data_IF_627005951517
#
_entry.id   IF_627005951517
#
_cell.length_a   1.000
_cell.length_b   1.000
_cell.length_c   1.000
_cell.angle_alpha   90.00
_cell.angle_beta   90.00
_cell.angle_gamma   90.00
#
_symmetry.space_group_name_H-M   'P 1'
#
loop_
_entity.id
_entity.type
_entity.pdbx_description
1 polymer ?
#
# COMPACT_ATOMS: atom_id res chain seq x y z
N UNK A 1 -1.81 29.93 30.22
CA UNK A 1 -2.60 30.70 29.67
C UNK A 1 -3.85 31.03 29.73
N UNK A 2 -4.38 32.43 29.70
CA UNK A 2 -5.60 32.45 30.39
C UNK A 2 -6.86 32.68 29.41
N UNK A 3 -7.73 31.67 29.26
CA UNK A 3 -8.69 30.83 28.31
C UNK A 3 -9.92 32.51 28.86
N UNK A 4 -9.97 33.15 29.99
CA UNK A 4 -10.99 34.35 29.47
C UNK A 4 -10.28 35.32 28.27
N UNK A 5 -9.38 35.85 28.13
CA UNK A 5 -8.70 36.53 27.08
C UNK A 5 -8.79 35.92 26.10
N UNK A 6 -8.51 34.69 25.80
CA UNK A 6 -8.60 34.18 24.54
C UNK A 6 -9.85 34.22 23.86
N UNK A 7 -11.09 33.84 24.84
CA UNK A 7 -12.47 34.27 24.73
C UNK A 7 -12.44 35.51 24.45
N UNK A 8 -12.20 36.66 25.09
CA UNK A 8 -12.63 37.73 24.74
C UNK A 8 -12.11 38.45 23.36
N UNK A 9 -11.23 37.68 22.83
CA UNK A 9 -10.29 38.59 21.86
C UNK A 9 -10.86 37.42 20.91
N UNK A 10 -11.05 36.16 20.79
CA UNK A 10 -11.99 35.47 20.14
C UNK A 10 -13.40 36.08 19.61
N UNK A 11 -13.78 36.88 20.60
CA UNK A 11 -15.53 37.16 19.93
C UNK A 11 -15.14 38.61 19.27
N UNK A 12 -13.95 39.53 19.68
CA UNK A 12 -13.91 41.06 19.11
C UNK A 12 -13.53 40.48 17.98
N UNK A 13 -13.02 40.01 17.73
CA UNK A 13 -12.33 39.66 16.31
C UNK A 13 -12.59 39.01 15.35
N UNK A 14 -13.63 37.90 15.58
CA UNK A 14 -14.64 37.06 15.06
C UNK A 14 -13.02 35.90 14.42
N UNK A 15 -12.18 35.58 14.82
CA UNK A 15 -11.17 34.87 14.79
C UNK A 15 -11.83 33.40 16.16
N UNK A 16 -11.35 31.91 15.66
CA UNK A 16 -12.09 31.09 15.73
C UNK A 16 -10.83 30.93 17.43
N UNK A 17 -11.28 30.47 18.39
CA UNK A 17 -10.21 30.19 19.73
C UNK A 17 -9.15 29.56 20.07
N UNK A 18 -9.13 28.69 18.72
CA UNK A 18 -7.73 27.85 18.71
C UNK A 18 -6.86 28.51 17.75
N UNK A 19 -7.17 29.59 16.86
CA UNK A 19 -6.27 30.45 16.20
C UNK A 19 -5.72 31.46 16.67
N UNK A 20 -6.62 32.22 17.46
CA UNK A 20 -5.84 33.21 18.94
C UNK A 20 -5.01 32.46 20.01
N UNK A 21 -5.52 30.80 20.09
CA UNK A 21 -4.40 30.40 21.03
C UNK A 21 -2.87 30.01 20.35
N UNK A 22 -2.83 29.44 19.33
CA UNK A 22 -1.71 29.20 18.58
C UNK A 22 -0.93 30.39 17.88
N UNK A 23 -1.82 31.39 17.69
CA UNK A 23 -0.95 32.68 17.22
C UNK A 23 0.14 33.42 18.24
N UNK A 24 -0.98 33.30 19.86
CA UNK A 24 -0.24 33.55 20.92
C UNK A 24 0.73 33.17 21.51
N UNK A 25 1.27 31.41 21.52
CA UNK A 25 1.70 31.00 21.57
C UNK A 25 2.87 31.36 20.59
N UNK A 26 2.89 30.99 19.60
CA UNK A 26 3.78 31.14 18.63
C UNK A 26 4.49 32.49 18.77
N UNK A 27 3.83 33.54 18.65
CA UNK A 27 4.44 34.89 19.08
C UNK A 27 5.37 35.16 20.28
N UNK A 28 4.44 34.56 21.26
CA UNK A 28 5.15 34.49 22.64
C UNK A 28 6.51 33.71 22.55
N UNK A 29 6.39 32.54 22.01
CA UNK A 29 7.90 31.77 21.46
C UNK A 29 8.86 32.45 20.57
N UNK A 30 8.45 33.36 19.81
CA UNK A 30 9.59 33.92 19.30
C UNK A 30 9.97 35.02 19.48
N UNK A 31 8.97 35.75 20.45
CA UNK A 31 9.63 36.94 20.87
C UNK A 31 10.01 36.86 22.64
N UNK A 32 10.02 35.19 23.49
CA UNK A 32 10.92 35.19 24.70
C UNK A 32 10.25 35.46 25.62
N UNK A 33 8.88 35.92 25.42
CA UNK A 33 7.73 36.40 26.01
C UNK A 33 6.47 35.64 26.52
N UNK A 34 5.95 35.79 27.75
CA UNK A 34 4.89 35.33 28.14
C UNK A 34 3.41 35.02 27.19
N UNK A 35 2.97 33.87 27.31
CA UNK A 35 1.86 34.06 26.13
C UNK A 35 0.89 35.01 27.01
N UNK A 36 0.65 35.28 27.94
CA UNK A 36 -0.70 35.89 28.50
C UNK A 36 -0.10 37.49 28.07
N UNK A 37 1.42 38.04 28.19
CA UNK A 37 1.89 39.01 27.83
C UNK A 37 1.18 39.60 26.60
N UNK A 38 1.53 38.64 25.68
CA UNK A 38 0.80 39.04 24.25
C UNK A 38 -0.59 39.01 24.23
N UNK A 39 -1.11 37.83 24.29
CA UNK A 39 -2.72 37.99 24.54
C UNK A 39 -3.15 39.51 25.36
N UNK A 40 -2.52 40.15 26.35
CA UNK A 40 -2.49 41.40 27.18
C UNK A 40 -2.43 42.60 26.30
N UNK A 41 -1.26 42.59 25.08
CA UNK A 41 -0.94 42.85 24.03
C UNK A 41 -2.50 43.51 23.06
N UNK A 42 -2.95 42.32 22.54
CA UNK A 42 -3.83 42.53 22.08
C UNK A 42 -5.40 42.95 22.61
N UNK A 43 -5.53 42.80 23.65
CA UNK A 43 -6.78 43.22 24.41
C UNK A 43 -6.15 45.18 24.64
N UNK A 44 -5.20 45.36 25.25
CA UNK A 44 -5.10 46.56 25.39
C UNK A 44 -4.47 47.33 24.46
N UNK A 45 -3.95 46.48 23.21
CA UNK A 45 -3.18 47.97 21.60
C UNK A 45 -2.07 48.02 22.47
N UNK A 46 -1.16 47.69 23.43
CA UNK A 46 0.05 47.99 23.96
C UNK A 46 1.12 46.72 23.27
N UNK A 47 2.24 46.99 22.90
CA UNK A 47 3.28 46.39 22.41
C UNK A 47 3.96 45.47 23.72
N UNK A 48 4.01 44.68 23.70
CA UNK A 48 4.91 43.91 24.96
C UNK A 48 5.98 44.10 24.88
N UNK A 49 6.32 44.45 26.26
CA UNK A 49 7.54 44.79 26.46
C UNK A 49 8.84 43.46 26.63
N UNK A 50 9.86 44.09 25.25
CA UNK A 50 10.78 42.52 25.37
C UNK A 50 11.51 42.87 26.19
N UNK A 51 12.00 42.00 27.32
CA UNK A 51 12.47 41.81 27.81
C UNK A 51 14.13 41.75 27.27
N UNK A 52 14.51 42.04 26.93
CA UNK A 52 16.33 41.75 26.53
C UNK A 52 17.08 41.51 28.15
N UNK A 53 17.47 40.46 28.84
CA UNK A 53 18.29 40.18 29.49
C UNK A 53 18.53 38.88 29.15
N UNK A 54 19.91 38.25 29.33
CA UNK A 54 20.52 37.06 29.36
C UNK A 54 20.35 36.52 30.56
N UNK A 55 20.14 35.33 30.52
CA UNK A 55 20.07 34.31 31.60
C UNK A 55 21.38 33.44 31.86
N UNK A 56 21.94 34.17 32.68
CA UNK A 56 22.75 33.56 33.47
C UNK A 56 22.89 32.38 33.98
N UNK A 57 22.75 31.02 33.64
CA UNK A 57 22.50 29.64 34.24
C UNK A 57 23.73 29.65 35.38
N UNK A 58 23.33 30.07 36.60
CA UNK A 58 23.93 29.60 38.07
C UNK A 58 23.64 28.22 37.91
N UNK A 59 24.40 27.03 37.57
CA UNK A 59 24.27 25.40 38.42
C UNK A 59 25.10 25.57 39.55
N UNK A 60 23.99 25.33 40.75
CA UNK A 60 24.34 25.00 41.60
C UNK A 60 24.08 23.24 41.50
N UNK A 61 25.14 22.54 42.11
CA UNK A 61 25.83 21.16 42.26
C UNK A 61 24.90 20.63 43.53
N UNK A 62 24.07 19.56 43.21
CA UNK A 62 24.39 18.77 44.03
C UNK A 62 24.09 17.14 44.03
N UNK A 63 24.73 16.17 44.67
CA UNK A 63 25.19 14.81 44.06
C UNK A 63 24.41 13.75 44.60
N UNK A 64 25.14 12.16 43.67
CA UNK A 64 24.31 10.74 44.64
C UNK A 64 22.89 10.31 44.59
N UNK A 65 22.76 9.13 44.24
CA UNK A 65 23.03 7.87 44.67
C UNK A 65 22.77 6.52 43.71
N UNK A 66 23.53 5.87 43.65
CA UNK A 66 24.04 4.69 42.66
C UNK A 66 22.78 3.39 43.21
N UNK A 67 22.40 2.59 42.52
CA UNK A 67 22.35 1.02 42.43
C UNK A 67 22.19 0.26 41.45
N UNK A 68 22.55 -0.22 41.00
CA UNK A 68 22.73 -1.58 39.85
C UNK A 68 22.06 -2.81 40.37
N UNK A 69 21.55 -3.72 39.79
CA UNK A 69 21.27 -5.25 39.59
C UNK A 69 20.92 -5.83 38.74
N UNK A 70 21.97 -6.96 38.28
CA UNK A 70 21.76 -7.79 37.11
C UNK A 70 20.51 -8.96 36.58
N UNK A 71 20.68 -8.87 35.53
CA UNK A 71 20.12 -10.28 34.71
C UNK A 71 19.79 -11.43 35.45
N UNK A 72 18.90 -12.40 35.07
CA UNK A 72 18.63 -13.09 33.91
C UNK A 72 17.52 -13.72 32.89
N UNK A 73 17.66 -14.42 31.65
CA UNK A 73 16.72 -15.19 31.01
C UNK A 73 15.94 -16.45 31.39
N UNK A 74 14.80 -16.62 31.35
CA UNK A 74 14.20 -18.05 30.57
C UNK A 74 13.10 -17.88 29.88
N UNK A 75 13.40 -19.28 28.64
CA UNK A 75 12.22 -19.41 27.53
C UNK A 75 11.24 -20.76 28.30
N UNK A 76 10.78 -20.32 27.74
CA UNK A 76 9.14 -21.26 27.76
C UNK A 76 8.23 -21.18 26.53
N UNK A 77 8.12 -22.14 25.65
CA UNK A 77 7.39 -22.15 24.16
C UNK A 77 5.77 -22.66 25.03
N UNK A 78 4.67 -22.06 24.18
CA UNK A 78 3.36 -22.90 24.21
C UNK A 78 2.75 -22.49 23.24
N UNK A 79 2.13 -23.33 22.62
CA UNK A 79 1.18 -23.03 21.45
C UNK A 79 -0.40 -22.67 21.40
N UNK A 80 -0.72 -21.81 20.84
CA UNK A 80 -2.27 -21.41 19.99
C UNK A 80 -3.14 -20.97 20.67
N UNK A 81 -4.79 -21.20 20.69
CA UNK A 81 -4.99 -19.87 19.35
C UNK A 81 -5.87 -18.86 19.88
N UNK A 82 -6.11 -18.02 18.98
CA UNK A 82 -7.84 -17.19 18.56
C UNK A 82 -7.97 -16.28 19.77
N UNK A 83 -7.38 -14.56 18.72
CA UNK A 83 -8.90 -13.67 19.30
C UNK A 83 -8.07 -12.72 18.75
N UNK A 84 -8.20 -12.25 17.61
CA UNK A 84 -8.32 -10.70 16.71
C UNK A 84 -9.21 -9.68 17.09
N UNK A 85 -9.03 -9.42 18.32
CA UNK A 85 -9.66 -7.72 18.52
C UNK A 85 -8.79 -6.69 18.20
N UNK A 86 -9.52 -6.33 17.17
CA UNK A 86 -9.20 -4.73 16.61
C UNK A 86 -9.68 -4.00 18.21
N UNK A 87 -8.73 -3.82 18.95
CA UNK A 87 -8.82 -2.76 19.83
C UNK A 87 -8.64 -1.32 19.12
N UNK A 88 -9.24 -0.51 19.01
CA UNK A 88 -8.66 0.89 18.27
C UNK A 88 -7.69 1.37 19.38
N UNK A 89 -6.19 1.18 19.02
CA UNK A 89 -5.59 1.21 20.22
C UNK A 89 -5.39 3.32 20.55
N UNK A 90 -6.01 3.15 22.00
CA UNK A 90 -6.64 4.61 22.63
C UNK A 90 -5.61 5.61 22.20
N UNK A 91 -5.64 7.10 21.74
CA UNK A 91 -4.88 7.66 20.69
C UNK A 91 -3.26 7.97 22.24
N UNK A 92 -3.71 7.72 23.27
CA UNK A 92 -3.09 7.94 24.59
C UNK A 92 -1.71 7.13 24.46
N UNK A 93 -1.66 6.18 24.01
CA UNK A 93 -0.33 5.07 23.77
C UNK A 93 0.37 5.53 22.89
N UNK A 94 -0.07 6.56 22.41
CA UNK A 94 1.20 7.57 21.30
C UNK A 94 1.71 8.64 22.07
N UNK A 95 1.91 8.68 23.66
CA UNK A 95 1.98 10.10 23.89
C UNK A 95 3.34 9.41 24.39
N UNK A 96 3.80 7.80 24.71
CA UNK A 96 5.61 7.64 25.69
C UNK A 96 6.66 7.24 24.46
N UNK A 97 6.16 7.62 23.54
CA UNK A 97 7.54 7.30 22.18
C UNK A 97 7.58 8.30 21.29
N UNK A 98 8.40 9.18 21.50
CA UNK A 98 9.00 9.89 20.91
C UNK A 98 10.07 10.00 21.33
N UNK A 99 10.79 8.66 20.48
CA UNK A 99 11.99 8.24 21.39
C UNK A 99 13.36 9.37 20.86
N UNK A 100 13.42 10.26 21.98
CA UNK A 100 14.07 11.54 21.22
C UNK A 100 15.37 11.56 20.56
N UNK A 101 16.19 10.24 20.49
CA UNK A 101 17.07 9.87 19.29
C UNK A 101 17.15 9.44 18.03
N UNK A 102 15.83 9.79 17.88
CA UNK A 102 15.27 9.42 16.50
C UNK A 102 16.03 10.52 15.40
N UNK A 103 16.61 10.48 14.24
CA UNK A 103 16.61 11.40 13.17
C UNK A 103 15.72 11.97 12.74
N UNK A 104 15.82 13.60 12.29
CA UNK A 104 14.62 14.10 11.37
C UNK A 104 14.80 13.54 10.19
N UNK A 105 13.78 13.06 9.29
CA UNK A 105 13.05 12.81 8.40
C UNK A 105 14.17 13.29 7.17
N UNK A 106 14.66 12.70 6.34
CA UNK A 106 15.01 13.20 5.05
C UNK A 106 14.49 13.70 4.53
N UNK A 107 14.36 14.37 3.40
CA UNK A 107 13.63 14.91 2.68
C UNK A 107 12.95 14.28 1.25
N UNK A 108 11.38 13.93 1.06
CA UNK A 108 10.85 12.89 0.25
C UNK A 108 11.94 12.97 -1.04
N UNK A 109 12.37 13.46 -1.72
CA UNK A 109 13.23 13.72 -2.97
C UNK A 109 14.07 12.60 -2.97
N UNK A 110 15.23 12.80 -1.88
CA UNK A 110 16.06 11.91 -1.68
C UNK A 110 15.34 10.66 -1.14
N UNK A 111 14.52 10.82 -0.54
CA UNK A 111 13.78 8.82 -0.74
C UNK A 111 13.32 8.59 -1.72
N UNK A 112 12.71 8.81 -2.60
CA UNK A 112 12.28 8.42 -3.73
C UNK A 112 13.22 8.46 -4.26
N UNK A 113 14.39 9.28 -4.60
CA UNK A 113 15.60 8.99 -5.79
C UNK A 113 15.95 7.54 -5.12
N UNK A 114 16.74 7.26 -3.85
CA UNK A 114 17.46 5.91 -3.37
C UNK A 114 16.50 5.07 -3.49
N UNK A 115 15.10 5.16 -3.19
CA UNK A 115 14.19 3.80 -3.39
C UNK A 115 14.02 3.74 -4.95
N UNK A 116 13.93 4.64 -5.92
CA UNK A 116 14.49 4.16 -7.86
C UNK A 116 15.43 3.35 -7.95
N UNK A 117 16.96 3.90 -7.32
CA UNK A 117 17.94 3.34 -7.57
C UNK A 117 18.04 1.64 -6.78
N UNK A 118 17.68 1.41 -5.57
CA UNK A 118 17.45 0.28 -5.08
C UNK A 118 16.23 -0.52 -6.34
N UNK A 119 14.96 0.16 -5.90
CA UNK A 119 14.35 -1.06 -7.07
C UNK A 119 14.74 -1.09 -8.53
N UNK A 120 15.82 -0.08 -9.04
CA UNK A 120 16.21 -0.42 -10.54
C UNK A 120 17.33 -1.69 -10.24
N UNK A 121 18.01 -1.61 -9.37
CA UNK A 121 19.18 -2.64 -9.17
C UNK A 121 18.17 -3.71 -9.16
N UNK A 122 17.34 -4.23 -7.94
CA UNK A 122 16.66 -5.29 -7.44
C UNK A 122 15.72 -5.91 -8.83
N UNK A 123 15.18 -5.05 -9.33
CA UNK A 123 14.32 -4.89 -10.86
C UNK A 123 15.07 -5.72 -11.90
N UNK A 124 16.46 -5.82 -12.36
CA UNK A 124 17.53 -6.16 -13.03
C UNK A 124 17.38 -7.68 -12.40
N UNK A 125 17.71 -7.77 -11.12
CA UNK A 125 18.06 -8.77 -10.05
C UNK A 125 16.77 -9.68 -11.17
N UNK A 126 15.33 -9.51 -10.60
CA UNK A 126 14.30 -9.95 -10.09
C UNK A 126 13.88 -10.03 -11.66
N UNK A 127 14.14 -9.34 -12.39
CA UNK A 127 13.80 -9.03 -14.15
C UNK A 127 14.41 -10.79 -14.67
N UNK A 128 15.88 -10.56 -14.30
CA UNK A 128 16.64 -11.58 -14.71
C UNK A 128 16.04 -13.04 -14.57
N UNK A 129 16.01 -13.49 -13.33
CA UNK A 129 15.36 -14.74 -12.85
C UNK A 129 13.81 -14.56 -13.16
N UNK A 130 13.38 -13.61 -13.41
CA UNK A 130 11.80 -13.74 -14.02
C UNK A 130 11.99 -14.41 -15.16
N UNK A 131 12.71 -13.35 -16.17
CA UNK A 131 12.82 -14.07 -17.60
C UNK A 131 12.96 -15.61 -17.93
N UNK A 132 13.84 -15.82 -16.96
CA UNK A 132 14.63 -17.51 -17.19
C UNK A 132 13.22 -18.19 -16.55
N UNK A 133 12.37 -18.19 -15.19
CA UNK A 133 11.29 -18.69 -15.20
C UNK A 133 10.30 -18.70 -16.09
N UNK A 134 9.94 -17.45 -16.98
CA UNK A 134 8.94 -17.38 -17.82
C UNK A 134 9.64 -18.39 -19.39
N UNK A 135 10.65 -17.86 -19.17
CA UNK A 135 11.10 -19.23 -20.68
C UNK A 135 11.08 -20.06 -20.60
N UNK A 136 11.20 -20.45 -19.19
CA UNK A 136 11.42 -22.35 -19.03
C UNK A 136 9.72 -23.13 -19.77
N UNK A 137 8.74 -21.65 -19.04
CA UNK A 137 7.28 -22.60 -20.40
C UNK A 137 7.34 -22.25 -21.28
N UNK A 138 8.44 -21.61 -22.01
CA UNK A 138 8.32 -21.55 -23.49
C UNK A 138 9.05 -22.54 -24.83
N UNK A 139 9.48 -23.65 -23.79
CA UNK A 139 10.66 -24.79 -24.28
C UNK A 139 9.96 -25.64 -25.03
N UNK A 140 8.52 -26.16 -24.33
CA UNK A 140 7.64 -27.47 -25.29
C UNK A 140 7.17 -27.17 -26.41
N UNK A 141 7.54 -26.07 -27.37
CA UNK A 141 6.99 -25.74 -28.68
C UNK A 141 7.52 -24.78 -29.99
N UNK A 142 9.06 -25.17 -29.22
CA UNK A 142 10.36 -23.73 -30.15
C UNK A 142 10.36 -24.41 -31.24
N UNK A 143 10.56 -23.15 -32.44
CA UNK A 143 10.48 -23.14 -33.65
C UNK A 143 11.60 -22.82 -33.88
N UNK A 144 12.60 -22.59 -34.94
CA UNK A 144 13.53 -22.16 -35.25
C UNK A 144 13.24 -21.40 -36.50
N UNK A 145 12.98 -20.05 -36.71
CA UNK A 145 12.69 -19.51 -38.30
C UNK A 145 13.83 -19.43 -38.59
N UNK A 146 13.13 -20.03 -40.25
CA UNK A 146 14.42 -20.55 -41.08
C UNK A 146 15.05 -19.43 -41.81
N UNK A 147 14.54 -17.78 -41.85
CA UNK A 147 15.12 -16.56 -42.25
C UNK A 147 15.84 -16.20 -41.54
N UNK A 148 15.58 -15.85 -40.16
CA UNK A 148 16.46 -14.88 -39.53
C UNK A 148 17.27 -15.88 -38.18
N UNK A 149 17.35 -17.20 -38.31
CA UNK A 149 17.44 -17.95 -37.27
C UNK A 149 16.99 -17.17 -36.06
N UNK A 150 15.82 -16.89 -35.92
CA UNK A 150 15.02 -16.57 -34.15
C UNK A 150 14.98 -17.93 -33.73
N UNK A 151 14.64 -17.88 -32.25
CA UNK A 151 14.01 -19.06 -31.50
C UNK A 151 12.73 -18.54 -31.23
N UNK A 152 11.80 -18.65 -31.68
CA UNK A 152 10.41 -18.81 -31.64
C UNK A 152 9.96 -19.51 -30.92
N UNK A 153 8.43 -19.32 -29.89
CA UNK A 153 8.09 -20.80 -29.40
C UNK A 153 6.63 -20.33 -29.26
N UNK A 154 5.75 -21.45 -29.32
CA UNK A 154 4.32 -21.81 -29.23
C UNK A 154 3.93 -21.30 -27.83
N UNK A 155 3.15 -20.41 -27.18
CA UNK A 155 2.81 -20.03 -25.98
C UNK A 155 0.75 -19.81 -25.86
N UNK A 156 0.34 -20.29 -24.79
CA UNK A 156 -0.63 -19.85 -24.16
C UNK A 156 -0.66 -18.18 -23.93
N UNK A 157 -1.51 -17.14 -24.34
CA UNK A 157 -1.79 -15.74 -23.98
C UNK A 157 -2.19 -15.83 -22.61
N UNK A 158 -3.07 -16.36 -22.16
CA UNK A 158 -3.92 -16.37 -21.01
C UNK A 158 -2.30 -16.94 -19.73
N UNK A 159 -1.56 -17.66 -20.03
CA UNK A 159 -1.04 -17.95 -19.18
C UNK A 159 0.36 -17.93 -19.39
N UNK A 160 0.74 -17.10 -20.11
CA UNK A 160 2.35 -16.38 -20.49
C UNK A 160 1.94 -15.08 -19.29
N UNK A 161 0.52 -13.99 -20.04
CA UNK A 161 0.70 -13.20 -19.19
C UNK A 161 0.05 -13.26 -17.24
N UNK A 162 -0.45 -14.39 -16.96
CA UNK A 162 -0.74 -15.13 -15.60
C UNK A 162 0.54 -15.40 -14.89
N UNK A 163 1.61 -16.14 -15.73
CA UNK A 163 2.73 -16.22 -15.33
C UNK A 163 3.30 -14.92 -15.11
N UNK A 164 3.55 -13.77 -15.68
CA UNK A 164 4.71 -12.73 -15.93
C UNK A 164 3.55 -12.01 -14.67
N UNK A 165 2.34 -11.77 -14.26
CA UNK A 165 1.83 -11.40 -13.54
C UNK A 165 1.72 -11.99 -11.85
N UNK A 166 2.19 -13.30 -11.95
CA UNK A 166 2.67 -13.97 -10.49
C UNK A 166 3.83 -13.90 -10.22
N UNK A 167 4.75 -14.08 -10.97
CA UNK A 167 6.07 -13.84 -10.78
C UNK A 167 6.50 -12.08 -10.81
N UNK A 168 6.04 -11.49 -11.02
CA UNK A 168 5.82 -10.02 -10.96
C UNK A 168 5.52 -9.71 -9.39
N UNK A 169 4.43 -10.18 -9.42
CA UNK A 169 3.79 -9.77 -7.87
C UNK A 169 4.63 -10.62 -6.78
N UNK A 170 5.59 -11.71 -6.82
CA UNK A 170 6.42 -12.24 -5.50
C UNK A 170 7.14 -11.18 -5.81
N UNK A 171 8.15 -11.07 -6.90
CA UNK A 171 8.69 -10.13 -6.53
C UNK A 171 8.33 -8.77 -5.95
N UNK A 172 7.16 -8.42 -6.47
CA UNK A 172 7.01 -6.73 -6.00
C UNK A 172 6.81 -6.74 -4.14
N UNK A 173 6.56 -8.00 -3.67
CA UNK A 173 6.11 -8.34 -2.19
C UNK A 173 7.68 -8.68 -1.40
N UNK A 174 8.41 -9.05 -2.28
CA UNK A 174 9.85 -9.01 -1.63
C UNK A 174 10.17 -7.87 -1.55
N UNK A 175 10.22 -6.60 -2.52
CA UNK A 175 10.52 -5.74 -3.02
C UNK A 175 10.22 -4.61 -1.99
N UNK A 176 8.77 -4.84 -1.34
CA UNK A 176 8.42 -4.01 -0.61
C UNK A 176 8.68 -3.96 0.41
N UNK A 177 8.62 -4.86 0.70
CA UNK A 177 8.91 -5.84 2.40
C UNK A 177 10.18 -5.23 3.12
N UNK A 178 11.00 -5.63 2.02
CA UNK A 178 12.56 -5.39 2.00
C UNK A 178 13.25 -4.02 2.28
N UNK A 179 12.42 -3.18 1.20
CA UNK A 179 12.81 -1.92 0.62
C UNK A 179 12.92 -0.80 1.89
N UNK A 180 11.69 -0.87 3.07
CA UNK A 180 12.17 -0.14 4.23
C UNK A 180 13.33 -0.79 5.07
N UNK A 181 13.43 -2.18 5.52
CA UNK A 181 14.39 -2.07 6.59
C UNK A 181 15.61 -2.04 5.48
N UNK A 182 16.13 -2.44 4.55
CA UNK A 182 17.16 -1.46 3.66
C UNK A 182 17.50 -0.63 3.87
N UNK A 183 16.86 0.49 3.49
CA UNK A 183 16.81 2.11 3.56
C UNK A 183 17.16 2.63 4.80
N UNK A 184 16.28 2.10 5.39
CA UNK A 184 16.50 2.70 7.53
C UNK A 184 17.98 2.07 7.69
N UNK A 185 18.32 0.91 7.22
CA UNK A 185 19.57 0.58 8.18
C UNK A 185 21.02 1.09 7.41
N UNK A 186 20.54 1.49 6.04
CA UNK A 186 21.50 2.29 5.31
C UNK A 186 21.90 3.89 5.28
N UNK A 187 20.66 4.44 5.63
CA UNK A 187 20.85 6.06 5.54
C UNK A 187 20.08 6.33 6.57
N UNK A 188 20.33 7.19 7.26
CA UNK A 188 19.83 8.10 8.80
C UNK A 188 18.65 9.12 7.77
N UNK A 189 17.45 9.31 9.08
CA UNK A 189 16.27 9.81 8.54
C UNK A 189 15.30 8.95 7.33
N UNK A 190 15.62 7.41 6.55
CA UNK A 190 15.26 7.12 6.07
C UNK A 190 13.91 5.82 6.51
N UNK A 191 13.52 5.81 8.11
CA UNK A 191 12.76 5.30 8.71
C UNK A 191 11.37 5.56 8.32
N UNK A 192 10.69 4.64 8.36
CA UNK A 192 9.18 4.28 7.86
C UNK A 192 8.22 3.60 8.94
N UNK A 193 7.15 4.15 8.76
CA UNK A 193 6.19 3.36 9.70
C UNK A 193 5.24 2.60 9.29
N UNK A 194 5.14 2.34 7.93
CA UNK A 194 4.51 1.48 7.18
C UNK A 194 4.74 -0.42 7.64
N UNK A 195 3.51 -1.02 8.02
CA UNK A 195 3.94 -2.17 8.69
C UNK A 195 4.08 -3.25 7.82
N UNK A 196 4.29 -4.52 7.51
CA UNK A 196 5.34 -5.62 7.08
C UNK A 196 3.82 -5.62 5.82
N UNK A 197 2.63 -6.28 6.71
CA UNK A 197 0.83 -6.01 6.32
C UNK A 197 0.66 -5.79 5.80
N UNK A 198 0.84 -3.96 5.05
CA UNK A 198 0.43 -3.05 4.51
C UNK A 198 1.55 -3.22 3.14
N UNK A 199 2.94 -3.17 3.86
CA UNK A 199 4.22 -3.65 2.59
C UNK A 199 3.56 -4.77 1.15
N UNK A 200 2.98 -5.90 2.09
CA UNK A 200 2.70 -7.31 0.84
C UNK A 200 0.90 -6.37 0.53
N UNK A 201 0.16 -6.05 1.08
CA UNK A 201 -0.71 -5.35 0.34
C UNK A 201 -0.69 -4.99 -0.58
N UNK A 202 0.35 -3.93 -0.77
CA UNK A 202 0.62 -2.83 -1.73
C UNK A 202 1.51 -3.80 -2.72
N UNK A 203 2.22 -4.83 -2.74
CA UNK A 203 3.35 -5.15 -3.36
C UNK A 203 2.41 -6.30 -3.69
N UNK A 204 1.17 -7.46 -3.32
CA UNK A 204 0.45 -8.07 -4.07
C UNK A 204 -0.50 -6.66 -5.31
N UNK A 205 -0.76 -6.02 -4.52
CA UNK A 205 -1.70 -5.05 -5.62
C UNK A 205 -0.79 -4.15 -7.18
N UNK A 206 0.11 -3.73 -6.36
CA UNK A 206 1.04 -3.38 -7.33
C UNK A 206 1.53 -4.18 -8.12
N UNK A 207 2.33 -5.46 -8.20
CA UNK A 207 2.48 -6.58 -8.47
C UNK A 207 1.69 -7.06 -9.69
N UNK A 208 0.68 -7.35 -9.00
CA UNK A 208 -0.79 -7.78 -10.38
C UNK A 208 -1.20 -6.85 -11.27
N UNK A 209 -0.93 -5.68 -11.28
CA UNK A 209 -1.42 -4.53 -12.23
C UNK A 209 0.18 -4.55 -13.33
N UNK A 210 0.78 -3.94 -12.47
CA UNK A 210 2.04 -3.97 -13.33
C UNK A 210 2.58 -5.37 -14.13
N UNK A 211 2.58 -6.58 -13.34
CA UNK A 211 2.77 -7.72 -14.21
C UNK A 211 1.70 -7.88 -15.40
N UNK A 212 0.38 -8.04 -15.03
CA UNK A 212 -0.91 -8.06 -16.28
C UNK A 212 -0.47 -6.95 -16.73
N UNK A 213 0.16 -5.79 -17.10
CA UNK A 213 0.35 -4.64 -18.32
C UNK A 213 1.22 -5.06 -19.12
N UNK A 214 2.19 -5.62 -18.27
CA UNK A 214 3.36 -6.24 -18.69
C UNK A 214 3.31 -7.27 -19.74
N UNK A 215 2.62 -8.07 -19.14
CA UNK A 215 2.10 -9.38 -19.90
C UNK A 215 1.58 -9.20 -20.81
N UNK A 216 0.56 -7.98 -21.32
CA UNK A 216 -0.14 -7.52 -22.11
C UNK A 216 0.58 -6.73 -23.28
N UNK A 217 1.57 -6.39 -23.14
CA UNK A 217 2.13 -5.10 -23.54
C UNK A 217 3.84 -5.98 -24.02
N UNK A 218 4.17 -7.36 -24.02
CA UNK A 218 4.93 -7.99 -24.25
C UNK A 218 4.43 -8.42 -25.50
N UNK A 219 2.83 -9.17 -25.23
CA UNK A 219 1.94 -10.44 -25.93
C UNK A 219 1.50 -9.35 -27.44
N UNK A 220 1.11 -7.92 -26.90
CA UNK A 220 0.75 -6.98 -28.08
C UNK A 220 1.71 -6.60 -28.69
N UNK A 221 3.31 -6.41 -28.43
CA UNK A 221 4.44 -5.92 -29.25
C UNK A 221 4.80 -6.68 -29.86
N UNK A 222 5.04 -8.21 -29.32
CA UNK A 222 5.69 -9.06 -30.18
C UNK A 222 5.04 -10.33 -30.77
N UNK A 223 4.00 -10.80 -30.09
CA UNK A 223 2.92 -11.74 -30.29
C UNK A 223 2.47 -11.78 -31.73
N UNK A 224 2.71 -12.66 -32.10
CA UNK A 224 2.41 -13.18 -33.55
C UNK A 224 1.12 -14.28 -33.49
N UNK A 225 -0.04 -13.67 -33.95
CA UNK A 225 -1.22 -15.08 -33.90
C UNK A 225 -1.27 -15.12 -35.49
N UNK A 226 -1.47 -16.76 -35.32
CA UNK A 226 -1.96 -17.34 -37.22
C UNK A 226 -3.20 -18.14 -36.60
N UNK A 227 -4.23 -17.63 -37.49
CA UNK A 227 -5.68 -17.74 -37.08
C UNK A 227 -5.70 -18.97 -37.84
N UNK A 228 -6.60 -19.68 -37.74
CA UNK A 228 -6.70 -21.03 -38.23
C UNK A 228 -8.01 -21.03 -39.56
N UNK A 229 -7.29 -21.58 -40.34
CA UNK A 229 -7.77 -21.07 -41.75
C UNK A 229 -8.55 -22.24 -42.10
N UNK A 230 -8.39 -23.49 -41.48
CA UNK A 230 -9.87 -24.69 -41.95
C UNK A 230 -10.72 -25.46 -40.21
N UNK A 231 -11.39 -25.48 -40.56
CA UNK A 231 -12.69 -25.63 -39.07
C UNK A 231 -11.57 -26.64 -38.22
N UNK A 232 -10.75 -27.36 -38.57
CA UNK A 232 -10.22 -28.19 -37.74
C UNK A 232 -8.96 -27.53 -36.90
N UNK A 233 -8.20 -26.69 -37.33
CA UNK A 233 -7.24 -26.00 -37.12
C UNK A 233 -6.90 -25.23 -36.38
N UNK A 234 -5.74 -25.13 -34.76
CA UNK A 234 -6.28 -24.54 -34.12
C UNK A 234 -5.37 -23.34 -34.16
N UNK A 235 -6.12 -22.08 -33.85
CA UNK A 235 -5.28 -20.59 -33.45
C UNK A 235 -3.77 -20.72 -32.91
N UNK A 236 -2.88 -20.61 -33.46
CA UNK A 236 -1.66 -21.02 -32.56
C UNK A 236 -1.05 -19.33 -32.46
N UNK A 237 -0.28 -18.97 -31.50
CA UNK A 237 0.39 -17.85 -31.32
C UNK A 237 1.69 -18.37 -30.72
N UNK A 238 2.66 -17.09 -31.55
CA UNK A 238 4.10 -17.72 -31.48
C UNK A 238 4.73 -16.29 -30.73
N UNK A 239 5.77 -16.31 -30.38
CA UNK A 239 6.48 -15.49 -29.38
C UNK A 239 7.62 -15.44 -29.60
N UNK A 240 8.80 -14.62 -30.21
CA UNK A 240 10.08 -14.72 -29.93
C UNK A 240 10.93 -14.78 -28.74
N UNK A 241 11.49 -15.85 -28.07
CA UNK A 241 11.61 -16.27 -27.06
C UNK A 241 12.70 -15.22 -26.41
N UNK A 242 13.86 -14.62 -27.04
CA UNK A 242 14.82 -14.02 -27.03
C UNK A 242 14.31 -12.52 -26.60
N UNK A 243 13.42 -12.33 -27.44
CA UNK A 243 12.96 -10.83 -27.78
C UNK A 243 11.56 -10.49 -26.46
N UNK A 244 11.13 -12.20 -26.24
CA UNK A 244 10.23 -11.83 -24.67
C UNK A 244 11.30 -12.06 -23.24
N UNK A 245 12.33 -12.69 -23.30
CA UNK A 245 13.20 -12.33 -22.31
C UNK A 245 13.64 -11.02 -21.84
N UNK A 246 14.11 -10.15 -22.78
CA UNK A 246 14.51 -8.64 -22.67
C UNK A 246 13.63 -7.54 -22.21
N UNK A 247 12.71 -8.02 -22.64
CA UNK A 247 11.54 -7.22 -22.43
C UNK A 247 10.88 -7.60 -20.93
N UNK A 248 11.04 -8.96 -20.43
CA UNK A 248 10.30 -9.12 -19.49
C UNK A 248 11.66 -8.43 -18.25
N UNK A 249 12.91 -8.61 -18.44
CA UNK A 249 13.95 -7.55 -17.92
C UNK A 249 14.11 -6.22 -17.95
N UNK A 250 13.45 -5.57 -18.82
CA UNK A 250 13.41 -3.90 -19.40
C UNK A 250 12.20 -4.14 -18.14
N UNK A 251 10.97 -4.24 -18.51
CA UNK A 251 9.61 -3.76 -17.60
C UNK A 251 9.90 -4.65 -16.37
N UNK A 252 10.20 -5.50 -16.23
CA UNK A 252 10.61 -5.59 -14.61
C UNK A 252 11.39 -4.77 -13.40
N UNK A 253 12.85 -4.61 -14.59
CA UNK A 253 13.46 -3.28 -13.88
C UNK A 253 12.66 -1.64 -13.67
N UNK A 254 11.95 -1.24 -14.77
CA UNK A 254 10.68 -0.52 -14.77
C UNK A 254 9.90 -0.15 -13.78
N UNK A 255 9.17 -1.55 -14.22
CA UNK A 255 8.12 -1.68 -13.00
C UNK A 255 8.74 -1.84 -11.32
N UNK A 256 9.69 -2.53 -11.02
CA UNK A 256 10.11 -2.53 -10.01
C UNK A 256 10.47 -1.31 -9.45
N UNK A 257 11.41 -0.22 -10.12
CA UNK A 257 11.95 0.82 -9.61
C UNK A 257 10.66 1.98 -9.23
N UNK A 258 9.55 1.71 -10.23
CA UNK A 258 7.81 2.08 -9.87
C UNK A 258 7.46 1.94 -8.44
N UNK A 259 7.33 0.35 -8.00
CA UNK A 259 6.83 0.27 -6.92
C UNK A 259 7.70 0.57 -6.11
N UNK A 260 8.80 0.50 -5.92
CA UNK A 260 9.98 0.78 -4.65
C UNK A 260 9.28 2.29 -4.06
N UNK A 261 9.24 3.46 -5.47
CA UNK A 261 8.95 4.82 -5.45
C UNK A 261 7.65 4.78 -4.75
N UNK A 262 6.36 4.29 -5.14
CA UNK A 262 5.05 4.10 -4.62
C UNK A 262 5.38 3.91 -3.30
N UNK A 263 6.48 2.58 -2.73
CA UNK A 263 6.03 2.44 -0.94
C UNK A 263 6.64 3.39 -0.55
N UNK A 264 7.50 4.39 -0.84
CA UNK A 264 8.17 5.47 -0.23
C UNK A 264 6.96 6.24 0.15
N UNK A 265 6.15 6.80 -1.08
CA UNK A 265 5.35 8.38 -1.44
C UNK A 265 4.27 7.59 -0.23
N UNK A 266 3.64 6.57 -0.37
CA UNK A 266 2.46 5.95 0.64
C UNK A 266 3.10 5.50 2.14
N UNK A 267 4.39 5.68 2.51
CA UNK A 267 4.98 5.57 3.77
C UNK A 267 4.83 7.30 4.79
N UNK A 268 4.69 7.30 6.13
CA UNK A 268 4.84 7.68 6.65
C UNK A 268 6.42 7.93 7.31
N UNK A 269 7.25 9.15 7.39
CA UNK A 269 8.40 9.15 7.93
C UNK A 269 8.62 9.06 9.54
N UNK A 270 9.55 8.05 9.98
CA UNK A 270 10.10 8.50 11.49
C UNK A 270 10.41 9.81 11.83
N UNK A 271 10.70 10.05 13.31
CA UNK A 271 11.27 11.32 13.31
C UNK A 271 10.64 12.65 13.17
N UNK A 272 9.32 12.59 13.00
CA UNK A 272 8.36 14.15 12.99
C UNK A 272 7.80 14.49 14.19
N UNK A 273 7.99 15.53 14.25
CA UNK A 273 6.69 15.85 16.11
C UNK A 273 5.71 15.25 15.66
N UNK A 274 5.50 15.33 17.28
CA UNK A 274 4.04 14.68 17.66
C UNK A 274 2.74 15.79 16.53
N UNK A 275 2.76 16.67 16.30
CA UNK A 275 1.94 17.57 15.91
C UNK A 275 1.86 17.28 14.23
N UNK A 276 3.01 17.03 13.59
CA UNK A 276 3.61 16.82 11.78
C UNK A 276 2.88 15.16 11.66
N UNK A 277 2.83 14.54 12.44
CA UNK A 277 3.05 12.44 12.88
C UNK A 277 1.35 13.03 12.61
N UNK A 278 0.98 13.62 13.47
CA UNK A 278 -0.92 13.22 13.34
C UNK A 278 -1.66 13.74 12.26
N UNK A 279 -0.82 15.09 11.66
CA UNK A 279 -1.41 15.83 10.06
C UNK A 279 -0.84 14.25 9.21
N UNK A 280 0.19 14.38 9.25
CA UNK A 280 0.98 12.56 8.42
C UNK A 280 0.16 11.81 8.14
N UNK A 281 -0.55 11.45 9.39
CA UNK A 281 -1.51 10.03 9.69
C UNK A 281 -3.02 10.71 8.92
N UNK A 282 -3.20 11.52 9.37
CA UNK A 282 -4.88 12.27 8.74
C UNK A 282 -4.77 12.32 7.00
N UNK A 283 -3.51 13.09 6.47
CA UNK A 283 -3.14 13.00 5.07
C UNK A 283 -2.61 11.65 4.36
N UNK A 284 -1.94 10.73 5.25
CA UNK A 284 -1.39 9.35 4.64
C UNK A 284 -3.05 8.22 4.56
N UNK A 285 -4.35 8.65 5.61
CA UNK A 285 -5.15 7.76 5.83
C UNK A 285 -6.39 7.92 4.81
N UNK A 286 -6.16 9.53 4.20
CA UNK A 286 -6.92 10.29 3.43
C UNK A 286 -6.00 9.37 1.48
N UNK A 287 -5.18 9.25 1.82
CA UNK A 287 -4.64 9.00 0.41
C UNK A 287 -4.45 7.32 0.38
N UNK A 288 -3.98 6.59 1.57
CA UNK A 288 -4.14 5.22 1.47
C UNK A 288 -5.88 4.86 1.36
N UNK A 289 -6.74 5.40 1.70
CA UNK A 289 -7.69 5.44 1.21
C UNK A 289 -8.43 4.92 0.09
N UNK A 290 -7.66 6.04 -0.60
CA UNK A 290 -7.87 6.54 -1.96
C UNK A 290 -6.95 5.26 -3.15
N UNK A 291 -6.52 4.84 -2.49
CA UNK A 291 -5.56 3.88 -3.62
C UNK A 291 -5.84 2.83 -2.72
N UNK A 292 -5.98 2.16 -2.05
CA UNK A 292 -6.23 0.52 -1.66
C UNK A 292 -7.83 0.37 -1.42
N UNK A 293 -8.84 1.68 -1.50
CA UNK A 293 -10.24 0.83 -2.03
C UNK A 293 -9.98 0.78 -3.45
N UNK A 294 -9.47 1.39 -4.19
CA UNK A 294 -9.58 0.81 -5.64
C UNK A 294 -8.64 -0.18 -5.95
N UNK A 295 -7.58 -0.48 -5.20
CA UNK A 295 -6.43 -1.47 -5.59
C UNK A 295 -7.47 -3.06 -4.58
N UNK A 296 -8.23 -2.90 -3.76
CA UNK A 296 -9.02 -3.87 -3.29
C UNK A 296 -10.24 -4.26 -4.07
N UNK A 297 -10.73 -3.47 -4.66
CA UNK A 297 -11.56 -3.33 -5.99
C UNK A 297 -11.02 -4.52 -7.13
N UNK A 298 -10.21 -3.76 -7.68
CA UNK A 298 -10.02 -4.52 -8.68
C UNK A 298 -9.07 -6.34 -7.69
N UNK A 299 -8.71 -5.87 -7.22
CA UNK A 299 -8.41 -7.39 -6.87
C UNK A 299 -9.28 -8.65 -6.18
N UNK A 300 -9.96 -7.73 -5.32
CA UNK A 300 -11.64 -8.80 -5.33
C UNK A 300 -12.32 -8.82 -6.76
N UNK A 301 -12.58 -7.81 -7.32
CA UNK A 301 -13.21 -8.17 -8.23
C UNK A 301 -13.01 -8.99 -9.37
N UNK A 302 -11.39 -8.60 -9.65
CA UNK A 302 -11.16 -9.43 -11.01
C UNK A 302 -10.75 -11.21 -10.39
N UNK A 303 -10.47 -11.45 -9.41
CA UNK A 303 -11.02 -12.61 -8.40
C UNK A 303 -12.27 -13.39 -8.84
N UNK A 304 -13.01 -12.39 -8.48
CA UNK A 304 -14.50 -12.67 -8.63
C UNK A 304 -14.94 -13.15 -10.00
N UNK A 305 -14.57 -12.48 -10.75
CA UNK A 305 -14.63 -12.23 -12.04
C UNK A 305 -13.87 -13.50 -13.04
N UNK A 306 -13.00 -14.06 -12.52
CA UNK A 306 -12.60 -15.10 -12.99
C UNK A 306 -13.04 -16.12 -12.76
N UNK A 307 -13.16 -16.27 -11.07
CA UNK A 307 -13.99 -17.69 -11.00
C UNK A 307 -15.58 -17.60 -11.47
N UNK A 308 -15.85 -16.37 -11.80
CA UNK A 308 -17.79 -16.78 -12.49
C UNK A 308 -16.80 -17.01 -14.25
N UNK A 309 -16.54 -16.13 -14.62
CA UNK A 309 -15.71 -16.49 -16.03
C UNK A 309 -15.66 -18.11 -16.49
N UNK A 310 -14.88 -18.61 -15.51
CA UNK A 310 -14.15 -20.47 -15.44
C UNK A 310 -15.97 -20.98 -15.27
N UNK A 311 -17.08 -20.75 -14.75
CA UNK A 311 -18.36 -21.26 -14.42
C UNK A 311 -18.85 -21.09 -15.94
N UNK A 312 -18.71 -20.05 -16.04
CA UNK A 312 -19.57 -19.94 -17.40
C UNK A 312 -19.32 -20.43 -19.01
N UNK A 313 -17.74 -20.34 -18.84
CA UNK A 313 -16.85 -21.29 -20.26
C UNK A 313 -17.10 -22.71 -19.99
N UNK A 314 -17.49 -23.13 -18.66
CA UNK A 314 -17.24 -24.73 -18.50
C UNK A 314 -18.93 -25.24 -18.61
N UNK A 315 -19.82 -23.90 -18.51
CA UNK A 315 -21.25 -24.71 -18.75
C UNK A 315 -21.97 -23.83 -18.99
N UNK A 316 -21.66 -23.45 -20.48
CA UNK A 316 -22.43 -22.69 -21.15
C UNK A 316 -24.04 -22.78 -21.72
N UNK A 317 -24.51 -24.18 -21.38
CA UNK A 317 -25.71 -24.33 -21.36
C UNK A 317 -26.50 -24.22 -20.11
N UNK A 318 -26.00 -23.45 -18.90
CA UNK A 318 -26.87 -22.84 -17.91
C UNK A 318 -26.64 -21.45 -17.95
N UNK A 319 -25.77 -20.81 -18.70
CA UNK A 319 -25.71 -19.32 -18.42
C UNK A 319 -26.93 -18.99 -18.39
N UNK A 320 -28.48 -19.07 -18.85
CA UNK A 320 -29.44 -18.19 -18.80
C UNK A 320 -30.07 -18.74 -17.49
N UNK A 321 -29.45 -19.70 -16.73
CA UNK A 321 -29.76 -19.70 -15.30
C UNK A 321 -29.09 -19.42 -14.06
N UNK A 322 -27.55 -19.53 -14.92
CA UNK A 322 -26.90 -18.23 -13.95
C UNK A 322 -27.13 -17.00 -14.08
N UNK A 323 -27.47 -16.54 -15.41
CA UNK A 323 -28.17 -14.71 -15.30
C UNK A 323 -29.34 -14.65 -14.40
N UNK A 324 -29.66 -15.51 -14.43
CA UNK A 324 -31.21 -15.36 -13.63
C UNK A 324 -31.18 -15.57 -11.85
N UNK A 325 -30.05 -16.20 -11.86
CA UNK A 325 -29.78 -16.27 -10.03
C UNK A 325 -28.92 -15.59 -9.78
N UNK A 326 -27.61 -14.45 -10.86
CA UNK A 326 -27.28 -13.57 -10.33
C UNK A 326 -27.82 -12.50 -10.37
N UNK A 327 -28.91 -12.18 -11.44
CA UNK A 327 -30.32 -11.53 -11.25
C UNK A 327 -30.81 -11.01 -10.22
N UNK A 328 -31.36 -11.94 -9.56
CA UNK A 328 -31.71 -11.95 -8.49
C UNK A 328 -31.24 -11.62 -7.42
N UNK A 329 -29.92 -12.66 -6.90
CA UNK A 329 -29.07 -12.16 -6.32
C UNK A 329 -28.55 -10.50 -5.71
N UNK A 330 -28.11 -9.79 -7.16
CA UNK A 330 -27.99 -8.45 -7.11
C UNK A 330 -29.17 -7.50 -6.92
N UNK A 331 -30.49 -8.09 -7.24
CA UNK A 331 -31.70 -7.38 -6.72
C UNK A 331 -32.25 -7.56 -5.52
N UNK A 332 -32.02 -8.29 -5.10
CA UNK A 332 -31.93 -8.79 -3.19
C UNK A 332 -31.17 -7.89 -2.63
N UNK A 333 -29.99 -7.94 -3.58
CA UNK A 333 -28.91 -6.82 -2.48
C UNK A 333 -29.07 -5.74 -2.82
N UNK A 334 -29.32 -5.17 -3.69
CA UNK A 334 -29.96 -3.54 -4.01
C UNK A 334 -30.99 -3.80 -3.38
N UNK A 335 -31.94 -4.63 -3.26
CA UNK A 335 -32.78 -4.36 -2.34
C UNK A 335 -33.16 -3.95 -0.87
N UNK A 336 -32.02 -4.71 0.06
CA UNK A 336 -31.80 -4.72 1.07
C UNK A 336 -30.72 -3.38 1.44
N UNK A 337 -29.91 -3.19 0.45
CA UNK A 337 -29.33 -2.14 0.54
C UNK A 337 -29.89 -0.70 0.80
N UNK A 338 -31.11 -0.61 -0.41
CA UNK A 338 -31.96 0.31 -0.58
C UNK A 338 -32.83 0.64 0.79
N UNK A 339 -33.01 -0.38 1.40
CA UNK A 339 -33.80 -0.18 2.41
C UNK A 339 -33.30 0.10 3.79
N UNK A 340 -32.02 0.31 4.17
CA UNK A 340 -30.95 0.35 5.32
C UNK A 340 -30.09 1.84 4.79
N UNK A 341 -30.24 2.71 4.20
CA UNK A 341 -29.29 3.48 3.51
C UNK A 341 -28.40 4.32 4.49
N UNK A 342 -28.36 4.51 5.88
CA UNK A 342 -27.54 4.74 7.09
C UNK A 342 -26.95 3.22 7.81
N UNK A 343 -27.05 2.52 7.05
CA UNK A 343 -26.11 1.41 7.75
C UNK A 343 -24.68 1.75 6.94
N UNK A 344 -23.91 1.91 7.50
CA UNK A 344 -22.14 1.69 7.37
C UNK A 344 -21.56 0.14 7.45
N UNK A 345 -21.56 0.14 5.88
CA UNK A 345 -21.06 -1.31 5.90
C UNK A 345 -19.66 -1.30 6.15
N UNK A 346 -19.76 -2.48 7.03
CA UNK A 346 -18.61 -2.53 7.72
C UNK A 346 -17.87 -3.62 7.02
N UNK A 347 -16.28 -3.70 7.17
CA UNK A 347 -15.36 -4.72 6.54
C UNK A 347 -15.76 -5.83 6.79
N UNK A 348 -16.28 -6.67 7.99
CA UNK A 348 -16.53 -7.68 8.39
C UNK A 348 -17.98 -8.09 7.07
N UNK A 349 -19.04 -6.82 6.90
CA UNK A 349 -19.86 -7.55 6.10
C UNK A 349 -19.51 -7.41 4.90
N UNK A 350 -18.60 -6.83 4.46
CA UNK A 350 -17.92 -7.15 3.29
C UNK A 350 -17.02 -8.47 2.98
N UNK A 351 -16.59 -9.07 3.59
CA UNK A 351 -16.13 -10.17 3.93
C UNK A 351 -16.94 -11.00 3.91
N UNK A 352 -17.70 -11.39 4.61
CA UNK A 352 -18.91 -12.40 4.66
C UNK A 352 -19.65 -12.08 3.06
N UNK A 353 -20.29 -10.84 2.55
CA UNK A 353 -20.94 -11.14 1.49
C UNK A 353 -19.49 -11.48 0.61
N UNK A 354 -18.83 -11.91 0.23
CA UNK A 354 -17.33 -12.24 -0.74
C UNK A 354 -17.33 -13.49 -0.37
N UNK A 355 -17.43 -13.99 0.78
CA UNK A 355 -17.56 -15.06 1.29
C UNK A 355 -18.49 -16.50 0.78
N UNK A 356 -19.72 -15.60 0.75
CA UNK A 356 -20.95 -15.79 0.60
C UNK A 356 -21.14 -16.49 -1.37
N UNK A 357 -20.31 -15.27 -1.88
CA UNK A 357 -20.01 -14.95 -3.43
C UNK A 357 -19.05 -16.49 -3.77
N UNK A 358 -18.10 -16.59 -2.96
CA UNK A 358 -17.28 -17.57 -3.75
C UNK A 358 -17.80 -19.04 -2.85
N UNK A 359 -18.44 -18.83 -2.05
CA UNK A 359 -19.27 -20.29 -1.35
C UNK A 359 -20.47 -20.56 -2.53
N UNK A 360 -21.08 -19.70 -3.09
CA UNK A 360 -21.90 -19.83 -3.99
C UNK A 360 -21.64 -20.67 -5.31
N UNK A 361 -20.59 -19.43 -6.01
CA UNK A 361 -19.59 -19.96 -6.99
C UNK A 361 -19.03 -21.02 -7.20
N UNK A 362 -18.31 -22.01 -5.75
CA UNK A 362 -18.28 -23.34 -5.40
C UNK A 362 -19.24 -24.16 -5.78
N UNK A 363 -20.38 -24.01 -4.98
CA UNK A 363 -21.69 -24.94 -4.99
C UNK A 363 -22.17 -25.15 -6.95
N UNK A 364 -22.34 -23.80 -7.60
CA UNK A 364 -22.73 -23.99 -8.70
C UNK A 364 -21.96 -24.57 -9.47
N UNK A 365 -20.34 -24.44 -9.28
CA UNK A 365 -19.23 -25.30 -10.04
C UNK A 365 -19.44 -27.03 -9.78
N UNK A 366 -19.66 -27.29 -8.52
CA UNK A 366 -19.65 -28.64 -7.94
C UNK A 366 -21.31 -28.91 -8.85
N UNK A 367 -22.07 -28.61 -8.19
CA UNK A 367 -23.71 -29.32 -8.99
C UNK A 367 -23.39 -29.44 -10.69
N UNK A 368 -23.22 -28.26 -11.19
CA UNK A 368 -23.25 -28.36 -12.47
C UNK A 368 -21.99 -29.68 -12.97
N UNK A 369 -20.52 -29.83 -12.73
CA UNK A 369 -20.12 -30.66 -12.53
C UNK A 369 -20.60 -32.61 -12.11
N UNK A 370 -21.18 -32.47 -11.06
CA UNK A 370 -22.05 -33.79 -10.66
C UNK A 370 -23.34 -33.85 -11.98
N UNK A 371 -23.48 -32.81 -12.86
CA UNK A 371 -24.57 -33.35 -13.90
C UNK A 371 -24.10 -34.17 -15.49
N UNK A 372 -22.07 -33.85 -15.28
CA UNK A 372 -22.02 -34.58 -16.56
C UNK A 372 -21.27 -36.16 -15.83
#
# INVERSE_FOLDING_TARGET
MDEKLVEQISTDTGVPQELVSRSAQARAQANGVDVNAILASWSSGEAPAVSSAPVETVVEEAPVETVVEEAPVETVVEEAPVETVVEEAPVETVLSYVDEDIPPPAQLSVKIFRALQYGTVFGIVAGFIQAFIVSSYLYEGLILESETLNLIANYTPTQYILNIALTTTFFAVISSINLKKILEKNYEGFGILTNDRESLFLGVGLGLIFGSSIGFVITSDIGVTIEAILEDDVTTYLIPVIGSFWRIVLFSTVSQAIIASIVIVLGIPKGLDIYELKEANVIRNRVTGSIVIPLGAILFGGVISVLISQVFINFHDYAPLFALIISAAILLFASVMSSAPKIKITRNEVLIAAAGVITLTVIIASVAASQN
#
